data_IF_246446045812
#
_entry.id   IF_246446045812
#
_cell.length_a   1.000
_cell.length_b   1.000
_cell.length_c   1.000
_cell.angle_alpha   90.00
_cell.angle_beta   90.00
_cell.angle_gamma   90.00
#
_symmetry.space_group_name_H-M   'P 1'
#
loop_
_entity.id
_entity.type
_entity.pdbx_description
1 polymer ?
#
# COMPACT_ATOMS: atom_id res chain seq x y z
N UNK A 1 27.38 4.18 -0.21
CA UNK A 1 26.06 3.52 -0.85
C UNK A 1 24.71 4.27 -0.48
N UNK A 2 24.27 5.42 -0.86
CA UNK A 2 22.97 6.11 0.13
C UNK A 2 21.67 5.12 -0.81
N UNK A 3 21.19 3.91 -0.23
CA UNK A 3 20.19 3.52 -0.71
C UNK A 3 19.03 3.95 -0.38
N UNK A 4 17.72 4.62 -1.53
CA UNK A 4 16.44 4.68 -1.20
C UNK A 4 15.56 4.01 -0.43
N UNK A 5 16.14 3.47 0.77
CA UNK A 5 15.62 2.02 0.88
C UNK A 5 13.99 1.78 1.65
N UNK A 6 13.54 3.16 1.59
CA UNK A 6 11.69 3.41 1.66
C UNK A 6 11.34 2.75 0.48
N UNK A 7 11.69 2.64 -0.66
CA UNK A 7 10.98 2.77 -2.07
C UNK A 7 10.71 1.42 -2.48
N UNK A 8 11.70 0.60 -2.01
CA UNK A 8 11.96 -0.76 -2.70
C UNK A 8 11.24 -1.74 -1.79
N UNK A 9 11.57 -1.60 -0.48
CA UNK A 9 10.77 -2.52 0.39
C UNK A 9 9.47 -2.52 0.24
N UNK A 10 8.71 -1.77 0.12
CA UNK A 10 7.01 -1.22 -0.25
C UNK A 10 6.94 -2.67 -0.82
N UNK A 11 7.86 -2.55 -2.07
CA UNK A 11 7.50 -3.27 -3.50
C UNK A 11 7.44 -4.61 -3.14
N UNK A 12 8.62 -5.41 -2.81
CA UNK A 12 9.08 -6.14 -2.19
C UNK A 12 7.92 -7.48 -1.43
N UNK A 13 7.01 -5.79 -0.53
CA UNK A 13 6.23 -6.18 0.90
C UNK A 13 4.71 -6.27 -0.81
N UNK A 14 4.80 -6.20 -1.96
CA UNK A 14 3.56 -5.97 -2.82
C UNK A 14 2.78 -4.58 -2.25
N UNK A 15 2.72 -3.98 -1.30
CA UNK A 15 1.64 -2.69 -0.79
C UNK A 15 1.91 -1.65 -1.69
N UNK A 16 0.55 -1.21 -2.11
CA UNK A 16 0.67 0.01 -2.61
C UNK A 16 0.80 1.14 -1.64
N UNK A 17 1.12 2.29 -2.55
CA UNK A 17 1.59 3.77 -1.67
C UNK A 17 0.47 3.35 -0.57
N UNK A 18 -1.16 3.49 -0.91
CA UNK A 18 -2.22 3.85 -0.26
C UNK A 18 -2.35 2.69 1.13
N UNK A 19 -2.02 1.16 0.97
CA UNK A 19 -1.59 0.27 1.89
C UNK A 19 -0.65 0.75 2.88
N UNK A 20 0.57 1.12 2.53
CA UNK A 20 1.95 1.56 3.22
C UNK A 20 0.99 2.48 4.26
N UNK A 21 0.79 3.70 3.42
CA UNK A 21 0.46 4.58 4.38
C UNK A 21 -0.86 4.35 4.97
N UNK A 22 -1.76 3.30 5.26
CA UNK A 22 -2.54 2.89 6.09
C UNK A 22 -1.97 2.12 7.15
N UNK A 23 -0.54 1.53 6.82
CA UNK A 23 -0.08 0.90 7.53
C UNK A 23 0.56 1.61 8.96
N UNK A 24 1.08 2.65 8.27
CA UNK A 24 1.93 3.70 9.02
C UNK A 24 1.44 4.57 9.54
N UNK A 25 -0.01 4.82 9.69
CA UNK A 25 -0.88 5.93 9.95
C UNK A 25 -0.47 7.22 9.27
N UNK A 26 -0.14 7.22 7.83
CA UNK A 26 0.53 8.34 7.08
C UNK A 26 -0.45 8.40 5.82
N UNK A 27 -0.19 9.69 5.14
CA UNK A 27 -1.09 9.31 3.29
C UNK A 27 0.09 9.04 2.84
N UNK A 28 -1.04 8.58 1.37
CA UNK A 28 -0.28 7.97 0.01
C UNK A 28 0.53 9.10 -0.60
N UNK A 29 -0.24 10.18 -0.28
CA UNK A 29 1.28 11.34 -0.82
C UNK A 29 2.21 11.70 -0.01
N UNK A 30 2.37 11.05 1.34
CA UNK A 30 3.94 11.43 1.79
C UNK A 30 4.48 10.05 1.86
N UNK A 31 4.34 9.01 1.74
CA UNK A 31 5.05 7.55 0.87
C UNK A 31 5.22 8.36 -0.62
N UNK A 32 4.92 8.40 -1.46
CA UNK A 32 5.16 8.95 -2.48
C UNK A 32 6.10 9.84 -2.79
N UNK A 33 6.00 11.28 -1.74
CA UNK A 33 7.26 12.12 -1.73
C UNK A 33 8.42 11.36 -0.69
N UNK A 34 8.31 10.69 -0.31
CA UNK A 34 9.32 9.82 0.62
C UNK A 34 9.88 8.83 -0.37
N UNK A 35 9.27 8.24 -1.68
CA UNK A 35 9.72 7.46 -2.63
C UNK A 35 10.44 8.50 -3.75
N UNK A 36 10.09 9.42 -4.16
CA UNK A 36 10.87 10.73 -5.07
C UNK A 36 11.56 11.33 -4.25
N UNK A 37 12.03 10.50 -3.10
CA UNK A 37 13.46 11.20 -2.79
C UNK A 37 12.89 13.19 -2.16
N UNK A 38 12.17 13.61 -1.69
CA UNK A 38 11.05 14.97 -1.88
C UNK A 38 11.30 15.32 -0.24
N UNK A 39 11.04 14.15 0.27
CA UNK A 39 10.86 14.31 1.76
C UNK A 39 12.19 13.03 2.01
N UNK A 40 12.48 13.46 3.23
CA UNK A 40 12.76 12.31 3.86
C UNK A 40 11.99 11.25 4.81
N UNK A 41 12.50 10.13 4.82
CA UNK A 41 11.53 8.90 5.69
C UNK A 41 11.79 8.89 6.76
N UNK A 42 10.12 8.81 8.13
CA UNK A 42 10.64 9.44 8.78
C UNK A 42 11.30 7.47 9.78
N UNK A 43 12.25 7.71 10.65
CA UNK A 43 13.21 6.55 11.05
C UNK A 43 12.32 5.50 11.46
N UNK A 44 11.12 5.90 11.96
CA UNK A 44 10.54 4.99 12.66
C UNK A 44 9.64 3.78 11.15
N UNK A 45 9.41 4.55 10.11
CA UNK A 45 8.47 3.88 9.28
C UNK A 45 9.68 3.09 8.50
N UNK A 46 10.95 3.61 8.46
CA UNK A 46 11.61 3.20 7.96
C UNK A 46 12.16 1.63 8.57
N UNK A 47 12.57 1.82 10.11
CA UNK A 47 12.62 0.76 11.07
C UNK A 47 11.54 -0.69 10.58
N UNK A 48 10.47 -0.03 10.86
CA UNK A 48 9.21 -0.99 10.75
C UNK A 48 8.84 -1.59 9.81
N UNK A 49 9.41 -0.77 8.44
CA UNK A 49 9.17 -1.24 7.11
C UNK A 49 10.00 -2.24 6.84
N UNK A 50 11.49 -2.12 7.41
CA UNK A 50 12.78 -3.40 7.48
C UNK A 50 12.03 -4.65 8.65
N UNK A 51 11.27 -4.28 9.35
CA UNK A 51 11.01 -5.31 10.04
C UNK A 51 9.60 -6.34 9.21
N UNK A 52 9.09 -5.44 8.64
CA UNK A 52 8.02 -6.29 8.14
C UNK A 52 8.70 -7.44 6.85
N UNK A 53 9.43 -6.46 5.78
CA UNK A 53 10.07 -7.51 5.18
C UNK A 53 10.73 -8.20 5.77
N UNK A 54 11.35 -8.05 6.62
CA UNK A 54 12.17 -9.39 6.88
C UNK A 54 11.31 -10.56 7.30
N UNK A 55 10.15 -10.35 8.37
CA UNK A 55 9.32 -11.17 8.84
C UNK A 55 7.85 -12.43 7.56
N UNK A 56 8.24 -10.75 6.50
CA UNK A 56 7.70 -11.83 5.48
C UNK A 56 8.83 -12.10 4.39
N UNK A 57 9.57 -12.42 4.53
CA UNK A 57 10.88 -12.96 3.30
C UNK A 57 11.13 -14.32 4.10
N UNK A 58 11.43 -13.94 5.33
CA UNK A 58 11.22 -15.06 6.78
C UNK A 58 10.04 -16.35 6.50
N UNK A 59 8.88 -15.90 6.16
CA UNK A 59 7.52 -16.76 5.99
C UNK A 59 6.72 -16.40 7.00
N UNK A 60 6.44 -15.19 7.79
CA UNK A 60 5.64 -15.33 8.59
C UNK A 60 4.28 -14.91 8.14
N UNK A 61 3.42 -15.80 8.71
CA UNK A 61 1.99 -15.87 8.05
C UNK A 61 0.96 -14.76 8.42
N UNK A 62 1.46 -14.09 9.77
CA UNK A 62 0.49 -13.03 10.32
C UNK A 62 0.77 -11.84 9.50
N UNK A 63 2.25 -11.67 9.46
CA UNK A 63 2.77 -10.36 8.35
C UNK A 63 2.26 -10.91 7.21
N UNK A 64 1.86 -12.29 6.49
CA UNK A 64 1.51 -11.92 5.22
C UNK A 64 0.48 -11.96 4.92
N UNK A 65 -0.61 -12.08 5.78
CA UNK A 65 -1.89 -12.16 6.23
C UNK A 65 -2.43 -10.60 5.97
N UNK A 66 -1.41 -9.90 7.53
CA UNK A 66 -1.89 -8.63 7.59
C UNK A 66 -1.52 -7.37 6.24
N UNK A 67 -0.60 -8.17 4.96
CA UNK A 67 -0.66 -7.39 3.60
C UNK A 67 -1.33 -7.69 2.73
N UNK A 68 -1.50 -8.94 2.79
CA UNK A 68 -2.37 -9.87 1.73
C UNK A 68 -4.10 -8.30 1.92
N UNK A 69 -4.67 -8.80 3.47
CA UNK A 69 -5.43 -7.42 4.26
C UNK A 69 -5.52 -6.83 3.59
N UNK A 70 -4.28 -5.49 3.38
CA UNK A 70 -4.10 -4.32 3.15
C UNK A 70 -4.38 -3.98 1.60
N UNK A 71 -3.87 -5.45 0.70
CA UNK A 71 -4.05 -5.18 -0.41
C UNK A 71 -5.26 -5.49 -1.50
N UNK A 72 -6.19 -6.41 -0.51
CA UNK A 72 -7.39 -6.66 -1.14
C UNK A 72 -8.44 -5.42 -0.57
N UNK A 73 -8.50 -4.29 0.67
CA UNK A 73 -8.78 -3.10 0.78
C UNK A 73 -8.47 -2.37 -0.07
N UNK A 74 -7.45 -2.01 -0.52
CA UNK A 74 -7.16 -1.03 -1.69
C UNK A 74 -7.46 -1.78 -3.25
N UNK A 75 -7.37 -2.69 -3.47
CA UNK A 75 -8.30 -3.57 -4.52
C UNK A 75 -9.66 -2.82 -4.70
N UNK A 76 -10.79 -3.17 -3.56
CA UNK A 76 -11.81 -2.63 -3.25
C UNK A 76 -12.41 -1.46 -3.51
N UNK A 77 -11.30 -0.50 -3.05
CA UNK A 77 -11.49 0.65 -3.22
C UNK A 77 -11.30 1.28 -4.67
N UNK A 78 -10.25 0.64 -5.57
CA UNK A 78 -9.82 0.51 -6.99
C UNK A 78 -10.98 0.17 -7.52
N UNK A 79 -12.07 -0.64 -7.60
CA UNK A 79 -13.06 -1.74 -8.40
C UNK A 79 -13.99 -0.23 -8.67
N UNK A 80 -13.54 -0.24 -10.12
CA UNK A 80 -14.51 0.52 -11.06
C UNK A 80 -15.69 0.35 -10.94
N UNK A 81 -16.42 0.86 -10.63
CA UNK A 81 -18.18 0.42 -10.56
C UNK A 81 -18.23 1.49 -11.67
N UNK A 82 -18.90 0.90 -13.19
CA UNK A 82 -19.18 1.26 -14.23
C UNK A 82 -20.80 1.49 -14.39
N UNK A 83 -21.17 2.23 -14.07
CA UNK A 83 -23.53 2.42 -14.28
C UNK A 83 -24.01 2.54 -15.58
N UNK A 84 -24.71 1.87 -15.60
CA UNK A 84 -24.80 2.35 -17.42
C UNK A 84 -26.78 3.19 -16.70
N UNK A 85 -27.09 4.21 -17.37
CA UNK A 85 -28.32 4.68 -17.36
C UNK A 85 -29.55 4.04 -17.95
N UNK A 86 -30.50 3.66 -17.32
CA UNK A 86 -31.49 2.93 -17.59
C UNK A 86 -33.11 3.87 -17.18
N UNK A 87 -34.14 3.72 -18.13
CA UNK A 87 -35.21 4.53 -17.93
C UNK A 87 -35.69 4.12 -16.27
N UNK A 88 -35.40 2.84 -15.42
CA UNK A 88 -35.48 3.19 -14.26
C UNK A 88 -34.49 3.60 -13.20
N UNK A 89 -33.90 4.20 -13.41
CA UNK A 89 -32.59 5.05 -12.91
C UNK A 89 -31.09 4.20 -13.34
N UNK A 90 -30.03 4.39 -12.78
CA UNK A 90 -28.97 3.61 -12.76
C UNK A 90 -29.08 2.17 -12.25
N UNK A 91 -27.54 1.22 -12.97
CA UNK A 91 -27.87 0.33 -12.93
C UNK A 91 -26.46 0.05 -13.17
N UNK A 92 -25.82 -1.16 -12.36
CA UNK A 92 -24.36 -1.55 -12.31
C UNK A 92 -24.38 -1.63 -14.46
N UNK A 93 -23.60 -1.43 -15.12
CA UNK A 93 -23.52 -1.83 -16.49
C UNK A 93 -22.61 -3.20 -16.33
N UNK A 94 -23.53 -4.11 -16.99
CA UNK A 94 -22.86 -5.37 -17.30
C UNK A 94 -21.74 -5.82 -18.41
#
# INVERSE_FOLDING_TARGET
MHHYLGSGLRKELELSQGGLAALLGSTDQAVARWEKGRTRVPKWADRLLRLLWREHAEGNVKVRGLIERLNSADEAKAARLVLERRPSGWREAA
#
